data_IF_037278861068
#
_entry.id   IF_037278861068
#
_cell.length_a   1.000
_cell.length_b   1.000
_cell.length_c   1.000
_cell.angle_alpha   90.00
_cell.angle_beta   90.00
_cell.angle_gamma   90.00
#
_symmetry.space_group_name_H-M   'P 1'
#
loop_
_entity.id
_entity.type
_entity.pdbx_description
1 polymer ?
#
# COMPACT_ATOMS: atom_id res chain seq x y z
N UNK A 1 44.84 14.67 -26.43
CA UNK A 1 44.17 13.37 -25.62
C UNK A 1 42.35 13.09 -25.27
N UNK A 2 42.22 12.87 -25.99
CA UNK A 2 40.83 12.78 -25.52
C UNK A 2 40.41 11.39 -25.13
N UNK A 3 40.07 11.26 -23.93
CA UNK A 3 39.49 10.25 -23.19
C UNK A 3 38.26 9.57 -23.29
N UNK A 4 37.67 9.21 -24.39
CA UNK A 4 36.73 7.91 -24.45
C UNK A 4 36.35 7.43 -23.20
N UNK A 5 35.55 7.97 -22.60
CA UNK A 5 35.14 7.02 -21.81
C UNK A 5 34.11 6.23 -22.35
N UNK A 6 34.50 3.72 -22.29
CA UNK A 6 33.60 3.58 -22.92
C UNK A 6 32.16 3.61 -21.67
N UNK A 7 31.28 3.39 -22.41
CA UNK A 7 30.22 3.24 -21.91
C UNK A 7 30.10 1.75 -21.94
N UNK A 8 29.86 1.03 -20.64
CA UNK A 8 30.14 -0.12 -20.30
C UNK A 8 28.23 -1.06 -21.16
N UNK A 9 28.08 -1.49 -22.64
CA UNK A 9 27.30 -2.01 -23.60
C UNK A 9 27.07 -3.09 -22.83
N UNK A 10 26.10 -3.66 -21.40
CA UNK A 10 25.51 -4.08 -21.31
C UNK A 10 24.63 -4.55 -21.62
N UNK A 11 24.64 -5.60 -23.30
CA UNK A 11 23.47 -5.52 -24.03
C UNK A 11 22.29 -6.02 -23.35
N UNK A 12 21.13 -4.92 -23.45
CA UNK A 12 19.99 -4.88 -22.59
C UNK A 12 19.38 -5.80 -23.81
N UNK A 13 18.96 -6.92 -23.65
CA UNK A 13 18.01 -7.79 -24.11
C UNK A 13 16.67 -7.36 -24.12
N UNK A 14 16.17 -6.16 -24.59
CA UNK A 14 15.04 -6.09 -24.67
C UNK A 14 13.26 -6.99 -25.24
N UNK A 15 14.02 -7.71 -25.84
CA UNK A 15 13.28 -8.20 -26.96
C UNK A 15 12.61 -9.50 -26.35
N UNK A 16 13.24 -10.00 -25.74
CA UNK A 16 12.79 -10.81 -24.29
C UNK A 16 11.79 -11.01 -23.39
N UNK A 17 11.34 -9.83 -23.68
CA UNK A 17 10.15 -8.69 -22.49
C UNK A 17 8.88 -8.88 -22.93
N UNK A 18 8.42 -9.30 -21.94
CA UNK A 18 6.83 -9.50 -22.60
C UNK A 18 6.28 -7.93 -22.65
N UNK A 19 6.72 -7.20 -21.83
CA UNK A 19 6.10 -5.70 -21.50
C UNK A 19 6.68 -4.88 -23.14
N UNK A 20 8.04 -5.14 -23.57
CA UNK A 20 8.65 -4.75 -24.93
C UNK A 20 8.26 -5.80 -25.90
N UNK A 21 7.51 -6.93 -26.11
CA UNK A 21 6.43 -7.42 -27.22
C UNK A 21 5.40 -6.51 -27.86
N UNK A 22 4.83 -6.78 -28.80
CA UNK A 22 3.93 -6.20 -29.33
C UNK A 22 2.34 -6.94 -28.87
N UNK A 23 1.62 -6.10 -28.84
CA UNK A 23 0.20 -6.89 -28.67
C UNK A 23 -0.69 -7.34 -30.02
N UNK A 24 -0.76 -8.22 -30.02
CA UNK A 24 -1.57 -8.40 -31.52
C UNK A 24 -2.60 -8.59 -31.84
N UNK A 25 -3.06 -7.94 -30.15
CA UNK A 25 -4.69 -7.58 -30.71
C UNK A 25 -4.98 -6.44 -30.53
N UNK A 26 -3.78 -5.47 -30.84
CA UNK A 26 -3.56 -4.04 -31.06
C UNK A 26 -2.82 -3.53 -32.44
N UNK A 27 -2.67 -4.40 -33.02
CA UNK A 27 -2.07 -3.96 -34.17
C UNK A 27 -2.50 -3.03 -35.03
N UNK A 28 -3.21 -2.66 -34.62
CA UNK A 28 -3.95 -1.48 -36.17
C UNK A 28 -4.82 -0.72 -35.09
N UNK A 29 -4.58 -0.33 -33.51
CA UNK A 29 -5.36 0.04 -32.69
C UNK A 29 -5.33 1.87 -33.22
N UNK A 30 -4.62 2.31 -34.24
CA UNK A 30 -4.10 3.97 -34.79
C UNK A 30 -4.97 4.15 -35.75
N UNK A 31 -5.60 2.88 -36.73
CA UNK A 31 -6.62 2.73 -37.80
C UNK A 31 -8.04 2.75 -37.57
N UNK A 32 -8.51 2.36 -36.59
CA UNK A 32 -9.52 2.04 -36.03
C UNK A 32 -10.98 3.16 -35.21
N UNK A 33 -11.89 3.45 -35.18
CA UNK A 33 -12.71 4.19 -34.59
C UNK A 33 -12.37 4.02 -33.17
N UNK A 34 -12.39 5.39 -32.37
CA UNK A 34 -12.26 5.98 -31.38
C UNK A 34 -12.85 4.60 -30.34
N UNK A 35 -14.14 4.26 -31.11
CA UNK A 35 -14.95 3.73 -29.93
C UNK A 35 -14.70 2.28 -30.26
N UNK A 36 -14.21 1.44 -30.97
CA UNK A 36 -13.37 0.45 -31.25
C UNK A 36 -11.68 0.79 -30.35
N UNK A 37 -11.19 1.34 -30.51
CA UNK A 37 -9.87 2.04 -29.34
C UNK A 37 -10.31 1.51 -28.44
N UNK A 38 -11.59 2.08 -27.84
CA UNK A 38 -11.43 2.21 -26.39
C UNK A 38 -11.75 0.91 -26.15
N UNK A 39 -12.46 -0.19 -27.17
CA UNK A 39 -13.13 -1.51 -26.91
C UNK A 39 -11.89 -2.34 -26.30
N UNK A 40 -10.83 -1.60 -27.32
CA UNK A 40 -9.50 -2.52 -27.26
C UNK A 40 -8.78 -2.47 -26.18
N UNK A 41 -8.51 -1.29 -25.70
CA UNK A 41 -8.15 -0.84 -24.00
C UNK A 41 -8.61 -1.94 -23.22
N UNK A 42 -9.81 -1.54 -23.43
CA UNK A 42 -11.04 -2.04 -21.66
C UNK A 42 -10.92 -3.96 -21.85
N UNK A 43 -10.30 -4.45 -23.22
CA UNK A 43 -10.04 -5.62 -23.50
C UNK A 43 -9.21 -6.03 -22.77
N UNK A 44 -8.19 -5.16 -22.76
CA UNK A 44 -7.10 -5.60 -22.18
C UNK A 44 -6.88 -5.16 -20.70
N UNK A 45 -7.58 -4.34 -20.27
CA UNK A 45 -7.39 -3.53 -18.52
C UNK A 45 -8.46 -5.01 -18.19
N UNK A 46 -9.52 -5.62 -18.69
CA UNK A 46 -10.17 -6.82 -18.10
C UNK A 46 -8.87 -8.24 -17.30
N UNK A 47 -8.13 -7.95 -17.77
CA UNK A 47 -6.95 -9.05 -18.16
C UNK A 47 -6.10 -8.75 -16.50
N UNK A 48 -6.05 -7.42 -15.80
CA UNK A 48 -5.35 -7.47 -15.18
C UNK A 48 -5.69 -7.72 -13.56
N UNK A 49 -7.05 -7.47 -13.22
CA UNK A 49 -7.62 -8.79 -12.22
C UNK A 49 -7.36 -9.71 -12.12
N UNK A 50 -7.54 -11.09 -13.17
CA UNK A 50 -7.07 -12.05 -13.24
C UNK A 50 -6.14 -12.16 -13.06
N UNK A 51 -4.38 -11.81 -13.80
CA UNK A 51 -2.81 -11.66 -12.95
C UNK A 51 -3.27 -11.63 -11.85
N UNK A 52 -3.31 -10.58 -11.25
CA UNK A 52 -3.59 -10.25 -9.97
C UNK A 52 -4.19 -11.27 -8.37
N UNK A 53 -5.02 -11.93 -9.07
CA UNK A 53 -5.57 -12.96 -8.69
C UNK A 53 -4.65 -14.07 -8.39
N UNK A 54 -3.75 -14.32 -9.15
CA UNK A 54 -2.86 -15.71 -9.64
C UNK A 54 -1.50 -15.37 -8.28
N UNK A 55 -1.82 -14.29 -7.48
CA UNK A 55 -0.44 -13.72 -6.34
C UNK A 55 -1.14 -13.78 -5.15
N UNK A 56 -2.56 -14.32 -4.71
CA UNK A 56 -3.23 -14.11 -3.22
C UNK A 56 -2.13 -14.78 -2.17
N UNK A 57 -1.62 -15.49 -2.13
CA UNK A 57 -1.04 -16.41 -1.31
C UNK A 57 0.20 -15.42 -0.91
N UNK A 58 1.19 -15.27 -2.24
CA UNK A 58 2.04 -13.92 -1.74
C UNK A 58 1.94 -13.15 -1.20
N UNK A 59 0.60 -12.13 -1.61
CA UNK A 59 -0.18 -10.89 -1.02
C UNK A 59 -0.53 -11.20 0.25
N UNK A 60 -0.90 -12.64 0.35
CA UNK A 60 -1.18 -12.71 1.90
C UNK A 60 0.01 -12.80 3.37
N UNK A 61 1.16 -13.52 2.38
CA UNK A 61 2.36 -13.46 3.02
C UNK A 61 3.16 -12.58 3.97
N UNK A 62 3.26 -11.19 2.40
CA UNK A 62 3.41 -9.66 3.02
C UNK A 62 3.28 -9.16 3.92
N UNK A 63 1.50 -9.19 3.50
CA UNK A 63 0.65 -8.57 4.72
C UNK A 63 1.04 -8.99 6.02
N UNK A 64 1.14 -10.34 6.50
CA UNK A 64 1.21 -10.74 8.14
C UNK A 64 2.72 -10.48 8.11
N UNK A 65 3.58 -10.48 7.23
CA UNK A 65 5.00 -9.89 7.69
C UNK A 65 4.94 -8.63 7.91
N UNK A 66 4.86 -7.71 7.00
CA UNK A 66 4.93 -6.55 7.22
C UNK A 66 3.99 -6.08 8.81
N UNK A 67 2.79 -6.37 8.37
CA UNK A 67 1.84 -6.39 9.98
C UNK A 67 2.98 -6.44 11.02
N UNK A 68 3.15 -7.55 11.28
CA UNK A 68 4.36 -8.19 11.65
C UNK A 68 5.42 -7.32 12.71
N UNK A 69 5.82 -6.55 11.39
CA UNK A 69 6.90 -5.94 11.48
C UNK A 69 6.75 -4.17 12.02
N UNK A 70 5.26 -3.34 11.71
CA UNK A 70 4.88 -2.34 11.74
C UNK A 70 4.48 -2.50 13.82
N UNK A 71 3.92 -3.66 13.87
CA UNK A 71 3.82 -3.93 15.41
C UNK A 71 4.77 -3.67 16.12
N UNK A 72 6.10 -3.80 15.81
CA UNK A 72 7.33 -3.70 16.38
C UNK A 72 7.83 -2.21 16.00
N UNK A 73 7.41 -1.40 15.62
CA UNK A 73 7.84 0.10 15.00
C UNK A 73 8.76 0.23 13.53
N UNK A 74 8.55 -0.76 13.13
CA UNK A 74 9.12 -0.46 11.17
C UNK A 74 8.16 0.62 10.72
N UNK A 75 8.95 0.69 9.20
CA UNK A 75 7.96 1.53 8.61
C UNK A 75 8.10 0.63 7.21
N UNK A 76 6.84 1.35 6.22
CA UNK A 76 6.48 0.86 5.00
C UNK A 76 7.45 1.55 3.78
N UNK A 77 8.34 1.19 2.77
CA UNK A 77 8.83 2.20 2.47
C UNK A 77 8.94 1.48 1.08
N UNK A 78 8.22 2.44 -0.12
CA UNK A 78 7.73 1.79 -1.50
C UNK A 78 8.33 2.99 -2.25
N UNK A 79 9.02 2.33 -3.25
CA UNK A 79 10.02 2.87 -4.20
C UNK A 79 10.12 2.35 -5.64
N UNK A 80 10.42 3.23 -6.49
CA UNK A 80 10.53 2.58 -7.66
C UNK A 80 10.96 4.25 -9.02
N UNK A 81 11.34 4.08 -10.21
CA UNK A 81 11.22 4.98 -10.90
C UNK A 81 9.78 5.15 -11.88
N UNK A 82 10.11 6.32 -12.17
CA UNK A 82 8.88 6.66 -13.00
C UNK A 82 7.30 6.56 -12.58
N UNK A 83 6.90 5.66 -13.63
CA UNK A 83 5.27 5.31 -12.99
C UNK A 83 5.44 4.48 -11.87
N UNK A 84 6.41 3.46 -11.57
CA UNK A 84 6.11 2.91 -10.51
C UNK A 84 6.33 3.16 -9.16
N UNK A 85 7.22 4.75 -9.49
CA UNK A 85 7.58 5.13 -8.10
C UNK A 85 6.97 6.15 -7.68
N UNK A 86 5.69 6.83 -8.78
CA UNK A 86 4.37 7.39 -8.68
C UNK A 86 3.29 6.82 -8.24
N UNK A 87 3.66 5.34 -8.10
CA UNK A 87 1.99 4.54 -7.56
C UNK A 87 2.70 4.30 -6.45
N UNK A 88 3.91 3.97 -5.96
CA UNK A 88 4.02 3.66 -4.81
C UNK A 88 3.74 5.13 -3.83
N UNK A 89 4.70 6.99 -4.36
CA UNK A 89 4.30 7.68 -3.72
C UNK A 89 2.66 7.97 -3.48
N UNK A 90 1.87 7.62 -4.31
CA UNK A 90 0.10 7.78 -4.42
C UNK A 90 -0.10 6.85 -3.31
N UNK A 91 -0.51 5.58 -2.83
CA UNK A 91 -0.45 4.46 -2.31
C UNK A 91 -0.05 4.71 -0.67
N UNK A 92 1.40 5.34 -0.30
CA UNK A 92 1.51 6.01 0.86
C UNK A 92 0.60 7.15 1.27
N UNK A 93 0.54 7.85 0.86
CA UNK A 93 0.22 9.01 0.89
C UNK A 93 -1.66 9.22 0.98
N UNK A 94 -1.64 8.13 1.15
CA UNK A 94 -3.41 7.42 1.19
C UNK A 94 -3.70 7.16 2.36
N UNK A 95 -2.32 6.44 3.16
CA UNK A 95 -2.24 5.95 4.48
C UNK A 95 -2.95 6.64 5.55
N UNK A 96 -1.85 8.07 5.65
CA UNK A 96 -2.46 9.09 7.13
C UNK A 96 -4.00 9.02 6.77
N UNK A 97 -4.32 10.21 5.54
CA UNK A 97 -6.56 10.11 5.87
C UNK A 97 -6.57 9.07 5.87
N UNK A 98 -6.42 8.06 5.33
CA UNK A 98 -7.52 6.71 5.21
C UNK A 98 -7.51 6.11 6.79
N UNK A 99 -6.69 5.73 6.89
CA UNK A 99 -6.54 4.93 8.62
C UNK A 99 -6.51 5.57 9.83
N UNK A 100 -5.65 6.95 9.68
CA UNK A 100 -5.14 7.44 10.89
C UNK A 100 -3.74 7.33 10.96
N UNK A 101 -3.27 6.59 10.39
CA UNK A 101 -1.74 5.93 10.80
C UNK A 101 -0.72 7.55 10.66
N UNK A 102 0.28 7.14 11.64
CA UNK A 102 1.52 7.95 11.32
C UNK A 102 1.95 8.45 9.95
N UNK A 103 2.43 9.50 9.75
CA UNK A 103 2.84 10.00 8.31
C UNK A 103 4.02 9.53 8.33
N UNK A 104 4.93 9.07 8.98
CA UNK A 104 6.35 7.92 8.89
C UNK A 104 6.04 6.64 8.71
N UNK A 105 4.55 6.18 8.90
CA UNK A 105 4.29 4.58 8.79
C UNK A 105 4.69 4.04 7.17
N UNK A 106 4.20 4.70 6.31
CA UNK A 106 3.89 4.46 5.04
C UNK A 106 5.15 5.57 4.01
N UNK A 107 6.11 5.54 3.84
CA UNK A 107 6.86 6.12 2.96
C UNK A 107 7.32 6.08 1.39
N UNK A 108 6.89 6.94 0.57
CA UNK A 108 7.41 6.49 -1.10
C UNK A 108 8.29 7.02 -1.59
N UNK A 109 9.23 6.80 -2.17
CA UNK A 109 10.48 7.08 -2.56
C UNK A 109 10.46 7.02 -4.64
N UNK A 110 10.70 7.82 -5.23
CA UNK A 110 11.05 8.06 -6.58
C UNK A 110 11.84 8.41 -6.50
N UNK A 111 12.71 7.47 -8.13
CA UNK A 111 14.05 7.78 -8.83
C UNK A 111 14.30 9.36 -8.85
N UNK A 112 14.89 10.22 -8.72
CA UNK A 112 15.26 11.60 -9.11
C UNK A 112 14.03 12.34 -8.28
N UNK A 113 13.95 11.76 -7.15
CA UNK A 113 13.37 12.96 -5.89
C UNK A 113 12.27 13.79 -6.52
N UNK A 114 11.54 14.34 -5.67
CA UNK A 114 10.28 15.11 -5.73
C UNK A 114 9.55 16.01 -7.03
N UNK A 115 10.83 15.92 -8.04
CA UNK A 115 10.73 16.64 -8.59
C UNK A 115 10.40 15.39 -10.01
N UNK A 116 10.64 14.43 -10.10
CA UNK A 116 9.91 12.78 -10.41
C UNK A 116 8.46 12.90 -10.62
N UNK A 117 7.84 13.51 -9.40
CA UNK A 117 6.88 13.42 -9.53
C UNK A 117 5.87 14.30 -10.54
N UNK A 118 6.04 14.75 -11.11
CA UNK A 118 5.35 16.17 -12.39
C UNK A 118 6.58 16.03 -13.02
N UNK A 119 7.49 15.78 -13.23
CA UNK A 119 8.64 15.33 -14.34
C UNK A 119 9.53 14.35 -14.55
N UNK A 120 9.64 13.57 -15.71
CA UNK A 120 10.29 12.60 -15.65
C UNK A 120 12.02 12.76 -15.59
N UNK A 121 12.59 11.95 -14.85
CA UNK A 121 14.23 12.37 -14.86
C UNK A 121 14.99 10.79 -15.13
N UNK A 122 15.42 11.01 -17.12
CA UNK A 122 15.53 9.51 -17.32
C UNK A 122 16.62 9.03 -16.16
N UNK A 123 17.98 10.00 -16.45
CA UNK A 123 19.04 9.45 -15.88
C UNK A 123 18.77 8.54 -14.43
N UNK A 124 17.91 9.17 -13.55
CA UNK A 124 17.83 8.51 -12.39
C UNK A 124 17.29 7.16 -11.75
N UNK A 125 17.10 6.38 -13.36
CA UNK A 125 16.62 4.70 -12.68
C UNK A 125 17.75 4.03 -13.13
N UNK A 126 18.60 4.68 -14.14
CA UNK A 126 19.50 3.57 -14.56
C UNK A 126 20.87 3.51 -12.93
N UNK A 127 20.55 4.16 -11.83
CA UNK A 127 21.67 3.97 -10.86
C UNK A 127 21.47 3.12 -9.77
N UNK A 128 22.23 1.96 -9.77
CA UNK A 128 21.92 1.17 -7.94
C UNK A 128 22.40 1.97 -6.62
N UNK A 129 23.66 2.91 -6.77
CA UNK A 129 23.98 3.48 -6.29
C UNK A 129 22.77 4.93 -5.57
N UNK A 130 21.86 5.51 -6.41
CA UNK A 130 20.88 6.55 -5.85
C UNK A 130 20.22 5.63 -5.24
N UNK A 131 20.13 4.74 -5.83
CA UNK A 131 18.82 3.49 -4.93
C UNK A 131 19.38 3.25 -3.47
N UNK A 132 20.45 2.72 -3.41
CA UNK A 132 20.99 2.67 -2.20
C UNK A 132 21.02 4.17 -1.13
N UNK A 133 21.61 5.40 -1.68
CA UNK A 133 21.49 6.33 -0.96
C UNK A 133 20.02 6.67 -0.88
N UNK A 134 19.07 6.67 -1.34
CA UNK A 134 17.94 7.39 -1.27
C UNK A 134 17.14 6.65 0.27
N UNK A 135 17.36 5.04 0.67
CA UNK A 135 17.38 4.19 1.61
C UNK A 135 18.44 4.83 3.03
N UNK A 136 19.56 5.38 2.67
CA UNK A 136 20.61 5.33 3.61
C UNK A 136 20.56 7.03 3.85
N UNK A 137 19.94 7.84 3.25
CA UNK A 137 19.49 8.88 3.71
C UNK A 137 18.19 8.98 4.60
N UNK A 138 17.77 7.77 4.60
CA UNK A 138 16.05 8.34 5.64
C UNK A 138 16.32 8.23 7.00
N UNK A 139 15.75 9.31 7.64
CA UNK A 139 15.46 9.89 9.23
C UNK A 139 13.78 9.49 10.25
N UNK A 140 14.07 8.21 10.97
CA UNK A 140 15.41 7.64 11.21
C UNK A 140 16.06 7.11 10.22
N UNK A 141 17.18 6.33 10.46
CA UNK A 141 17.68 5.35 9.80
C UNK A 141 17.09 3.86 9.27
N UNK A 142 17.52 3.61 8.30
CA UNK A 142 16.48 2.41 8.00
C UNK A 142 17.40 0.68 8.88
N UNK A 143 16.05 -0.20 9.11
CA UNK A 143 16.26 -0.76 10.47
C UNK A 143 15.86 -1.89 9.83
N UNK A 144 15.66 -2.89 10.60
CA UNK A 144 15.77 -4.52 10.41
C UNK A 144 14.43 -4.65 10.19
N UNK A 145 13.27 -4.05 11.61
CA UNK A 145 11.86 -3.99 11.52
C UNK A 145 11.42 -3.28 10.18
N UNK A 146 11.92 -2.56 9.13
CA UNK A 146 11.40 -1.99 7.91
C UNK A 146 11.11 -2.94 7.39
N UNK A 147 9.79 -2.55 6.06
CA UNK A 147 9.74 -2.90 4.87
C UNK A 147 10.24 -2.12 3.66
N UNK A 148 11.26 -3.04 2.99
CA UNK A 148 11.41 -2.32 1.45
C UNK A 148 10.83 -2.88 0.28
N UNK A 149 9.35 -2.34 -0.27
CA UNK A 149 9.03 -2.45 -1.73
C UNK A 149 9.23 -2.05 -2.82
N UNK A 150 10.37 -2.75 -3.46
CA UNK A 150 10.86 -1.97 -4.78
C UNK A 150 9.93 -2.52 -5.77
N UNK A 151 9.21 -1.25 -6.55
CA UNK A 151 8.75 -1.87 -7.58
C UNK A 151 9.44 -1.28 -9.08
N UNK A 152 9.25 -2.37 -10.39
CA UNK A 152 9.63 -2.25 -11.68
C UNK A 152 9.21 -2.73 -12.48
N UNK A 153 8.22 -2.40 -13.38
CA UNK A 153 7.09 -3.40 -14.18
C UNK A 153 8.47 -4.33 -15.17
N UNK A 154 9.48 -3.90 -15.50
CA UNK A 154 10.54 -4.32 -16.29
C UNK A 154 11.41 -5.93 -15.03
N UNK A 155 11.32 -5.57 -13.64
CA UNK A 155 11.65 -6.18 -13.07
C UNK A 155 13.67 -5.92 -12.81
N UNK A 156 13.59 -5.14 -13.38
CA UNK A 156 15.32 -5.28 -13.84
C UNK A 156 15.96 -3.58 -13.49
N UNK A 157 15.23 -2.80 -13.20
CA UNK A 157 15.11 -0.98 -13.21
C UNK A 157 16.71 -1.18 -11.70
N UNK A 158 17.87 -0.64 -12.21
CA UNK A 158 19.41 -0.67 -11.31
C UNK A 158 18.80 0.39 -10.25
N UNK A 159 18.09 1.64 -10.37
CA UNK A 159 18.02 2.42 -9.06
C UNK A 159 17.02 1.07 -8.13
N UNK A 160 16.30 0.61 -8.48
CA UNK A 160 15.35 -0.01 -7.30
C UNK A 160 16.10 -1.66 -6.92
N UNK A 161 17.12 -1.63 -7.93
CA UNK A 161 18.05 -3.56 -7.20
C UNK A 161 19.04 -3.21 -6.42
N UNK A 162 19.65 -1.48 -6.35
CA UNK A 162 20.52 -0.96 -5.28
C UNK A 162 19.93 -1.08 -4.28
N UNK A 163 18.31 -0.17 -4.21
CA UNK A 163 17.60 -0.10 -3.00
C UNK A 163 17.54 -1.17 -2.30
N UNK A 164 16.76 -2.14 -2.73
CA UNK A 164 17.03 -3.96 -2.56
C UNK A 164 17.56 -4.18 -1.80
N UNK A 165 18.85 -4.54 -2.46
CA UNK A 165 20.37 -5.04 -2.28
C UNK A 165 20.83 -4.27 -1.32
N UNK A 166 20.48 -2.84 -0.75
CA UNK A 166 21.07 -1.81 -0.02
C UNK A 166 20.27 -2.94 1.80
N UNK A 167 18.32 -2.73 1.43
CA UNK A 167 17.77 -3.30 2.11
C UNK A 167 17.85 -4.75 2.72
N UNK A 168 18.17 -5.43 2.11
CA UNK A 168 18.89 -7.02 2.38
C UNK A 168 19.91 -7.17 3.24
N UNK A 169 20.95 -5.93 2.82
CA UNK A 169 21.95 -6.18 3.68
C UNK A 169 21.98 -5.53 5.51
N UNK A 170 20.75 -4.89 5.37
CA UNK A 170 20.34 -3.74 6.74
C UNK A 170 19.19 -4.94 7.13
N UNK A 171 18.98 -6.23 6.71
CA UNK A 171 17.83 -7.25 7.76
C UNK A 171 16.78 -6.32 7.26
N UNK A 172 15.95 -5.72 7.02
CA UNK A 172 14.51 -5.85 6.02
C UNK A 172 14.00 -6.30 5.75
N UNK A 173 12.62 -6.39 5.61
CA UNK A 173 11.60 -7.64 4.90
C UNK A 173 11.48 -6.77 3.36
N UNK A 174 12.52 -7.63 2.18
CA UNK A 174 12.65 -7.09 0.60
C UNK A 174 11.00 -7.85 0.30
N UNK A 175 10.24 -7.31 -0.48
CA UNK A 175 9.59 -7.38 -1.59
C UNK A 175 9.89 -6.82 -2.37
N UNK A 176 9.83 -7.49 -3.90
CA UNK A 176 10.22 -7.22 -5.48
C UNK A 176 8.60 -7.32 -6.22
N UNK A 177 7.92 -6.16 -7.02
CA UNK A 177 7.05 -6.00 -7.41
C UNK A 177 7.06 -6.19 -8.92
N UNK A 178 7.12 -6.45 -9.64
CA UNK A 178 7.10 -6.56 -11.23
C UNK A 178 5.96 -7.56 -12.48
N UNK A 179 6.64 -7.00 -13.54
CA UNK A 179 5.27 -7.66 -14.54
C UNK A 179 5.63 -8.19 -15.43
N UNK A 180 7.08 -9.00 -15.46
CA UNK A 180 7.80 -9.88 -16.18
C UNK A 180 8.35 -11.12 -15.32
N UNK A 181 7.87 -12.18 -16.50
CA UNK A 181 9.05 -13.69 -15.91
C UNK A 181 10.74 -13.38 -15.34
N UNK A 182 11.18 -14.50 -14.65
CA UNK A 182 12.39 -14.55 -14.57
C UNK A 182 13.34 -13.20 -14.06
N UNK A 183 11.94 -12.21 -13.11
CA UNK A 183 12.94 -10.66 -12.84
C UNK A 183 14.15 -10.85 -12.32
N UNK A 184 14.89 -9.58 -12.48
CA UNK A 184 16.31 -9.86 -11.52
C UNK A 184 16.11 -9.64 -10.17
N UNK A 185 15.38 -9.19 -9.51
CA UNK A 185 14.22 -9.07 -8.02
C UNK A 185 14.85 -10.55 -7.87
N UNK A 186 14.36 -11.96 -8.59
CA UNK A 186 14.34 -13.62 -8.54
C UNK A 186 15.65 -13.71 -8.46
N UNK A 187 16.25 -13.24 -9.69
CA UNK A 187 17.39 -14.05 -10.00
C UNK A 187 18.61 -13.34 -9.07
N UNK A 188 18.75 -12.28 -8.54
CA UNK A 188 19.65 -11.92 -7.76
C UNK A 188 19.48 -12.34 -6.01
N UNK A 189 18.34 -12.63 -5.98
CA UNK A 189 18.32 -13.12 -4.22
C UNK A 189 17.88 -11.70 -3.43
N UNK A 190 17.92 -10.76 -3.69
CA UNK A 190 17.92 -9.75 -2.94
C UNK A 190 16.50 -9.17 -1.97
N UNK A 191 15.33 -9.91 -2.47
CA UNK A 191 14.05 -10.56 -1.88
C UNK A 191 13.30 -11.59 -1.45
N UNK A 192 13.10 -11.30 -0.19
CA UNK A 192 12.48 -12.38 0.53
C UNK A 192 11.26 -12.42 -0.26
N UNK A 193 10.43 -11.99 -0.78
CA UNK A 193 9.17 -12.15 -1.68
C UNK A 193 9.15 -11.29 -2.62
N UNK A 194 8.55 -12.03 -3.72
CA UNK A 194 8.74 -11.33 -5.29
C UNK A 194 7.25 -11.77 -5.91
N UNK A 195 6.26 -10.78 -6.21
CA UNK A 195 5.41 -10.86 -7.13
C UNK A 195 5.36 -10.76 -8.48
N UNK A 196 5.73 -11.62 -9.17
CA UNK A 196 5.56 -11.27 -10.69
C UNK A 196 4.50 -11.61 -11.49
N UNK A 197 3.76 -10.01 -11.68
CA UNK A 197 2.40 -9.95 -11.70
C UNK A 197 2.15 -9.95 -13.64
N UNK A 198 2.39 -10.97 -13.98
CA UNK A 198 2.19 -10.93 -15.49
C UNK A 198 0.92 -10.60 -16.29
N UNK A 199 0.93 -9.51 -16.78
CA UNK A 199 -0.50 -8.82 -17.56
C UNK A 199 -0.13 -8.89 -19.13
N UNK A 200 0.80 -9.56 -19.70
CA UNK A 200 1.07 -9.75 -20.95
C UNK A 200 1.32 -8.14 -21.98
N UNK A 201 1.38 -7.96 -23.27
CA UNK A 201 1.90 -6.53 -23.73
C UNK A 201 0.92 -6.13 -23.97
N UNK A 202 1.58 -4.42 -23.86
CA UNK A 202 0.53 -3.10 -23.29
C UNK A 202 -0.03 -3.22 -24.75
N UNK A 203 -1.15 -2.97 -25.14
CA UNK A 203 -1.87 -1.82 -26.10
C UNK A 203 -0.97 -1.44 -26.61
N UNK A 204 0.03 -0.25 -26.35
CA UNK A 204 1.09 0.18 -26.76
C UNK A 204 2.07 0.01 -26.62
N UNK A 205 3.24 -0.57 -27.62
CA UNK A 205 4.28 -1.24 -27.12
C UNK A 205 5.46 -0.51 -26.34
N UNK A 206 5.84 -1.18 -24.80
CA UNK A 206 6.40 -0.56 -24.35
C UNK A 206 5.96 0.68 -22.96
N UNK A 207 4.09 0.39 -23.14
CA UNK A 207 3.90 1.59 -22.60
C UNK A 207 2.88 0.88 -20.98
N UNK A 208 4.17 0.38 -19.99
CA UNK A 208 3.69 -0.15 -19.27
C UNK A 208 2.74 0.82 -18.22
N UNK A 209 2.85 2.07 -18.47
CA UNK A 209 2.03 2.69 -17.60
C UNK A 209 0.44 2.59 -17.30
N UNK A 210 0.30 1.56 -18.36
CA UNK A 210 -1.06 0.62 -18.72
C UNK A 210 -1.63 -0.33 -17.93
N UNK A 211 -1.45 -1.34 -18.32
CA UNK A 211 -2.10 -2.87 -16.97
C UNK A 211 -0.84 -3.00 -16.37
N UNK A 212 0.57 -2.78 -16.44
CA UNK A 212 1.53 -2.90 -15.64
C UNK A 212 1.36 -1.79 -14.03
N UNK A 213 1.24 -0.56 -14.44
CA UNK A 213 0.97 0.13 -13.89
C UNK A 213 -0.49 0.06 -13.13
N UNK A 214 -1.71 -0.52 -13.87
CA UNK A 214 -2.54 -0.55 -12.88
C UNK A 214 -2.88 -2.43 -11.96
N UNK A 215 -1.77 -3.18 -12.20
CA UNK A 215 -1.44 -4.45 -11.73
C UNK A 215 -1.23 -3.87 -10.43
N UNK A 216 0.35 -2.97 -10.36
CA UNK A 216 0.28 -2.33 -9.66
C UNK A 216 0.09 -1.80 -8.17
N UNK A 217 -0.96 -0.48 -8.90
CA UNK A 217 -1.78 -0.01 -8.10
C UNK A 217 -2.48 -0.81 -7.14
N UNK A 218 -3.30 -1.92 -8.21
CA UNK A 218 -3.96 -3.40 -7.37
C UNK A 218 -3.03 -3.99 -5.99
N UNK A 219 -2.28 -4.08 -6.68
CA UNK A 219 -1.15 -5.18 -5.60
C UNK A 219 -0.87 -4.23 -4.25
N UNK A 220 -0.51 -2.90 -4.64
CA UNK A 220 -0.31 -1.84 -3.68
C UNK A 220 -1.53 -1.60 -2.14
N UNK A 221 -2.51 -1.31 -3.18
CA UNK A 221 -3.84 -0.99 -2.15
C UNK A 221 -4.18 -2.49 -1.68
N UNK A 222 -4.04 -3.64 -2.15
CA UNK A 222 -4.42 -4.64 -1.30
C UNK A 222 -3.39 -4.87 0.09
N UNK A 223 -1.87 -4.61 -0.42
CA UNK A 223 -0.67 -5.17 0.20
C UNK A 223 -1.38 -3.70 1.92
N UNK A 224 -1.76 -2.63 1.45
CA UNK A 224 -0.81 -1.53 2.09
C UNK A 224 -3.23 -1.71 3.13
N UNK A 225 -4.18 -1.83 2.38
CA UNK A 225 -5.34 -2.07 2.75
C UNK A 225 -5.17 -3.07 3.97
N UNK A 226 -4.58 -4.13 3.08
CA UNK A 226 -4.56 -5.33 4.13
C UNK A 226 -4.01 -5.34 5.33
N UNK A 227 -2.68 -4.66 5.36
CA UNK A 227 -1.85 -4.27 6.57
C UNK A 227 -2.82 -3.64 7.31
N UNK A 228 -2.96 -2.21 7.05
CA UNK A 228 -4.15 -1.58 7.84
C UNK A 228 -5.10 -2.29 8.52
N UNK A 229 -6.08 -3.12 8.04
CA UNK A 229 -6.72 -3.99 8.32
C UNK A 229 -6.39 -4.77 9.80
N UNK A 230 -5.46 -5.61 9.51
CA UNK A 230 -4.55 -6.87 10.11
C UNK A 230 -4.44 -6.16 11.32
N UNK A 231 -4.15 -4.79 11.30
CA UNK A 231 -3.37 -3.76 12.40
C UNK A 231 -4.93 -3.08 13.15
N UNK A 232 -5.69 -3.22 12.86
CA UNK A 232 -7.16 -2.95 13.93
C UNK A 232 -7.33 -1.67 13.39
N UNK A 233 -7.09 -1.18 12.02
CA UNK A 233 -7.65 0.18 11.65
C UNK A 233 -8.92 0.36 11.43
N UNK A 234 -9.42 -1.02 11.17
CA UNK A 234 -10.76 -0.96 10.70
C UNK A 234 -11.89 -1.97 11.61
N UNK A 235 -13.30 -1.80 11.73
CA UNK A 235 -14.25 -3.41 12.31
C UNK A 235 -15.30 -3.35 11.37
N UNK A 236 -14.74 -4.55 11.12
CA UNK A 236 -15.56 -5.44 9.61
C UNK A 236 -15.21 -4.35 8.48
N UNK A 237 -15.89 -3.60 7.39
CA UNK A 237 -15.62 -3.29 6.43
C UNK A 237 -15.44 -1.50 6.92
N UNK A 238 -15.77 -1.20 8.59
CA UNK A 238 -16.12 0.09 8.80
C UNK A 238 -14.22 0.98 9.37
N UNK A 239 -13.54 1.88 8.81
CA UNK A 239 -12.77 2.44 9.00
C UNK A 239 -12.76 3.10 10.26
N UNK A 240 -12.67 3.15 11.50
CA UNK A 240 -13.01 3.30 12.89
C UNK A 240 -11.47 3.92 13.31
N UNK A 241 -10.61 4.38 12.99
CA UNK A 241 -9.54 5.12 13.28
C UNK A 241 -9.92 6.42 13.06
N UNK A 242 -10.74 7.11 13.40
CA UNK A 242 -11.07 8.55 13.02
C UNK A 242 -10.57 9.48 13.53
N UNK A 243 -9.64 10.44 13.11
CA UNK A 243 -9.46 11.83 14.20
C UNK A 243 -10.11 13.15 13.59
N UNK A 244 -11.15 13.39 14.52
CA UNK A 244 -12.17 14.36 14.52
C UNK A 244 -11.51 15.71 14.24
N UNK A 245 -10.59 16.06 13.56
CA UNK A 245 -9.82 17.65 13.20
C UNK A 245 -10.67 17.92 12.24
N UNK A 246 -12.14 17.96 11.92
CA UNK A 246 -12.69 19.24 10.59
C UNK A 246 -14.24 18.38 11.01
N UNK A 247 -15.40 19.58 10.75
CA UNK A 247 -16.65 19.19 10.86
C UNK A 247 -17.21 17.80 10.02
N UNK A 248 -16.32 17.83 9.08
CA UNK A 248 -16.85 16.84 7.81
C UNK A 248 -16.33 15.19 8.68
N UNK A 249 -15.26 15.26 9.43
CA UNK A 249 -14.71 14.25 10.19
C UNK A 249 -15.69 13.78 11.65
N UNK A 250 -16.26 14.98 12.15
CA UNK A 250 -17.21 14.37 13.34
C UNK A 250 -18.71 14.18 13.13
N UNK A 251 -18.66 14.43 11.56
CA UNK A 251 -20.01 13.73 11.38
C UNK A 251 -19.88 12.34 10.93
N UNK A 252 -18.51 12.17 10.24
CA UNK A 252 -18.61 10.54 9.83
C UNK A 252 -17.85 10.09 11.13
N UNK A 253 -17.60 10.43 12.43
CA UNK A 253 -17.15 9.75 13.84
C UNK A 253 -18.54 9.57 14.25
N UNK A 254 -19.48 10.04 14.56
CA UNK A 254 -21.43 9.97 14.37
C UNK A 254 -21.04 8.74 13.90
N UNK A 255 -21.24 8.95 12.26
CA UNK A 255 -21.78 7.63 11.42
C UNK A 255 -21.35 6.53 11.46
N UNK A 256 -19.98 6.07 11.78
CA UNK A 256 -18.99 5.10 12.23
C UNK A 256 -19.43 4.40 13.49
N UNK A 257 -19.60 5.72 14.58
CA UNK A 257 -20.27 5.11 15.92
C UNK A 257 -21.01 4.42 15.86
N UNK A 258 -22.00 5.38 15.21
CA UNK A 258 -23.64 4.62 15.40
C UNK A 258 -24.10 3.07 14.52
N UNK A 259 -23.04 3.03 13.37
CA UNK A 259 -22.98 1.88 12.77
C UNK A 259 -22.12 0.66 13.49
N UNK A 260 -21.06 0.79 13.97
CA UNK A 260 -20.54 -0.06 14.62
C UNK A 260 -22.02 -0.27 16.06
N UNK A 261 -21.73 0.27 16.76
CA UNK A 261 -23.15 -0.14 17.89
C UNK A 261 -24.24 -0.88 17.58
N UNK A 262 -24.80 -0.22 15.94
CA UNK A 262 -26.10 -0.88 15.56
C UNK A 262 -25.61 -2.59 14.97
N UNK A 263 -24.35 -3.02 14.46
CA UNK A 263 -23.86 -3.64 14.32
C UNK A 263 -23.18 -4.66 15.70
N UNK A 264 -22.72 -4.50 16.74
CA UNK A 264 -22.88 -5.29 17.54
C UNK A 264 -24.07 -5.11 18.77
N UNK A 265 -24.70 -4.49 18.47
CA UNK A 265 -26.47 -4.43 19.02
C UNK A 265 -27.20 -5.82 19.23
N UNK A 266 -26.80 -6.50 17.82
CA UNK A 266 -27.43 -8.14 18.15
C UNK A 266 -26.58 -8.75 19.27
N UNK A 267 -25.50 -8.24 20.36
CA UNK A 267 -24.87 -9.00 20.91
C UNK A 267 -24.98 -8.76 22.39
N UNK A 268 -25.51 -7.17 22.46
CA UNK A 268 -25.53 -6.59 23.96
C UNK A 268 -26.76 -6.14 23.55
N UNK A 269 -27.66 -5.74 24.97
CA UNK A 269 -28.31 -5.40 25.10
C UNK A 269 -28.42 -3.61 25.64
N UNK A 270 -29.18 -2.88 24.04
CA UNK A 270 -28.54 -1.71 24.26
C UNK A 270 -29.98 -1.15 23.72
N UNK A 271 -29.86 0.42 24.55
CA UNK A 271 -30.95 1.01 24.10
C UNK A 271 -30.75 1.92 23.37
N UNK A 272 -31.13 1.70 21.31
CA UNK A 272 -30.78 2.64 20.63
C UNK A 272 -31.75 3.86 20.57
N UNK A 273 -32.50 4.14 21.31
CA UNK A 273 -33.05 5.61 21.17
C UNK A 273 -31.97 6.76 21.75
N UNK A 274 -31.26 6.34 22.85
CA UNK A 274 -30.13 7.65 22.79
C UNK A 274 -29.20 7.90 21.56
N UNK A 275 -29.04 6.76 20.83
CA UNK A 275 -28.21 7.20 19.38
C UNK A 275 -29.22 8.08 18.30
N UNK A 276 -29.86 8.62 18.28
CA UNK A 276 -30.79 9.06 17.57
C UNK A 276 -30.45 10.68 17.37
N UNK A 277 -29.86 10.88 18.43
CA UNK A 277 -29.59 12.58 19.17
C UNK A 277 -28.06 12.62 18.95
N UNK A 278 -27.77 13.74 18.00
CA UNK A 278 -26.29 14.09 17.63
C UNK A 278 -25.52 14.38 18.73
N UNK A 279 -26.38 15.49 19.58
CA UNK A 279 -25.31 16.29 21.02
C UNK A 279 -25.21 14.68 22.07
N UNK A 280 -26.20 14.07 22.38
CA UNK A 280 -25.52 12.75 22.89
C UNK A 280 -24.56 12.15 22.89
N UNK A 281 -24.03 11.45 21.28
CA UNK A 281 -23.48 11.04 20.19
C UNK A 281 -22.18 11.90 20.59
N UNK A 282 -22.04 13.05 20.63
CA UNK A 282 -20.65 14.12 21.04
C UNK A 282 -20.44 14.13 22.06
N UNK A 283 -21.45 13.94 23.02
CA UNK A 283 -20.93 13.95 24.61
C UNK A 283 -20.07 12.20 24.53
N UNK A 284 -20.57 11.16 24.17
CA UNK A 284 -19.89 9.89 24.45
C UNK A 284 -18.61 10.29 23.47
N UNK A 285 -18.22 10.70 22.42
CA UNK A 285 -17.18 10.92 21.84
C UNK A 285 -16.23 12.20 22.48
N UNK A 286 -16.98 13.11 22.78
CA UNK A 286 -15.89 13.96 23.49
C UNK A 286 -15.67 13.44 24.98
N UNK A 287 -16.04 12.47 25.62
CA UNK A 287 -15.10 11.84 26.68
C UNK A 287 -14.39 10.69 26.81
N UNK A 288 -14.09 10.47 25.06
CA UNK A 288 -13.15 9.38 24.78
C UNK A 288 -12.32 10.16 23.45
N UNK A 289 -12.15 11.49 24.18
CA UNK A 289 -10.99 12.55 23.29
C UNK A 289 -11.50 12.12 21.90
N UNK A 290 -12.33 11.98 21.08
CA UNK A 290 -12.81 12.06 20.03
C UNK A 290 -12.54 10.56 19.11
N UNK A 291 -12.24 9.52 20.24
CA UNK A 291 -11.81 8.02 19.58
C UNK A 291 -13.40 7.31 19.94
N UNK A 292 -13.05 7.43 18.40
CA UNK A 292 -14.46 6.24 17.64
C UNK A 292 -14.47 4.98 18.18
N UNK A 293 -13.43 4.27 18.30
CA UNK A 293 -12.93 2.91 19.09
C UNK A 293 -13.22 2.86 20.36
N UNK A 294 -12.28 4.16 21.54
CA UNK A 294 -12.77 3.73 22.78
C UNK A 294 -14.22 3.96 22.97
N UNK A 295 -15.06 4.62 22.16
CA UNK A 295 -16.55 5.41 22.86
C UNK A 295 -17.66 4.73 22.59
N UNK A 296 -17.18 3.28 21.37
CA UNK A 296 -18.10 2.37 20.97
C UNK A 296 -17.85 1.36 21.91
N UNK A 297 -16.64 1.23 22.19
CA UNK A 297 -16.11 0.00 23.03
C UNK A 297 -16.96 0.20 24.65
N UNK A 298 -16.70 1.50 24.88
CA UNK A 298 -17.03 2.34 26.26
C UNK A 298 -18.84 1.95 26.53
N UNK A 299 -19.31 2.23 25.39
CA UNK A 299 -21.27 2.47 25.25
C UNK A 299 -20.93 0.92 25.23
N UNK A 300 -20.49 0.40 24.35
CA UNK A 300 -21.02 -1.10 23.78
C UNK A 300 -20.74 -2.02 25.67
N UNK A 301 -20.07 -1.26 26.24
CA UNK A 301 -19.66 -2.50 27.42
C UNK A 301 -19.89 -2.25 28.90
N UNK A 302 -20.57 -0.59 28.69
CA UNK A 302 -21.05 -0.12 30.09
C UNK A 302 -19.79 0.89 30.79
N UNK A 303 -18.87 0.73 30.59
CA UNK A 303 -17.85 0.91 31.14
C UNK A 303 -16.89 2.58 30.95
N UNK A 304 -16.09 3.04 31.63
CA UNK A 304 -15.45 4.07 31.74
C UNK A 304 -14.48 4.10 30.07
N UNK A 305 -13.92 5.55 29.73
CA UNK A 305 -13.41 5.67 28.94
C UNK A 305 -11.63 4.63 29.02
N UNK A 306 -11.28 5.22 30.29
CA UNK A 306 -10.40 4.31 30.52
C UNK A 306 -10.15 2.92 30.68
N UNK A 307 -11.05 2.31 31.39
CA UNK A 307 -11.15 1.14 30.85
C UNK A 307 -11.08 0.48 29.40
N UNK A 308 -12.07 1.25 28.69
CA UNK A 308 -12.11 0.97 27.33
C UNK A 308 -10.74 1.07 26.40
N UNK A 309 -10.14 2.06 27.23
CA UNK A 309 -8.58 2.15 26.51
C UNK A 309 -7.60 0.73 27.03
N UNK A 310 -8.00 0.51 28.21
CA UNK A 310 -6.94 -0.25 28.91
C UNK A 310 -7.43 -1.76 28.08
N UNK A 311 -8.37 -2.03 27.46
CA UNK A 311 -9.29 -3.33 27.19
C UNK A 311 -8.29 -3.41 25.39
N UNK A 312 -8.57 -1.98 24.77
CA UNK A 312 -8.08 -1.59 23.25
C UNK A 312 -6.90 -2.31 23.48
N UNK A 313 -5.94 -1.39 23.97
CA UNK A 313 -4.62 -1.76 24.38
C UNK A 313 -4.23 -3.14 24.57
N UNK A 314 -4.57 -3.44 25.20
CA UNK A 314 -4.44 -5.26 25.68
C UNK A 314 -5.26 -6.01 24.67
N UNK A 315 -5.84 -5.51 23.34
CA UNK A 315 -6.14 -6.03 22.29
C UNK A 315 -5.38 -5.32 20.87
N UNK A 316 -4.25 -4.97 21.57
CA UNK A 316 -3.67 -4.51 19.91
C UNK A 316 -4.58 -2.96 19.55
N UNK A 317 -5.30 -2.43 19.56
CA UNK A 317 -5.90 -1.64 19.18
C UNK A 317 -7.27 -2.37 18.40
N UNK A 318 -7.56 -3.84 18.41
CA UNK A 318 -8.99 -4.30 17.31
C UNK A 318 -9.94 -4.10 18.22
N UNK A 319 -10.80 -3.11 17.77
CA UNK A 319 -12.11 -3.54 18.30
C UNK A 319 -13.31 -4.67 18.65
N UNK A 320 -12.68 -5.78 17.64
CA UNK A 320 -13.48 -6.63 17.82
C UNK A 320 -12.98 -7.77 18.60
N UNK A 321 -11.60 -7.61 19.17
CA UNK A 321 -11.50 -8.35 19.92
C UNK A 321 -11.59 -7.99 21.74
N UNK A 322 -11.33 -6.66 21.44
CA UNK A 322 -11.55 -5.67 22.79
C UNK A 322 -12.87 -6.32 23.31
N UNK A 323 -13.61 -5.89 22.11
CA UNK A 323 -15.59 -6.37 22.82
C UNK A 323 -15.78 -7.79 23.15
N UNK A 324 -15.42 -8.76 22.38
CA UNK A 324 -15.02 -10.03 23.01
C UNK A 324 -14.56 -10.51 24.44
N UNK A 325 -13.39 -9.80 24.86
CA UNK A 325 -12.40 -10.03 26.02
C UNK A 325 -13.37 -9.58 27.24
N UNK A 326 -12.77 -10.75 28.02
CA UNK A 326 -13.51 -10.34 29.53
C UNK A 326 -13.06 -9.27 29.90
N UNK A 327 -14.39 -8.85 30.77
CA UNK A 327 -13.69 -7.49 31.57
C UNK A 327 -13.03 -7.72 32.89
N UNK A 328 -11.66 -7.05 32.75
CA UNK A 328 -10.97 -6.98 33.71
C UNK A 328 -11.66 -6.66 34.85
N UNK A 329 -11.89 -7.69 35.83
CA UNK A 329 -12.08 -7.28 37.47
C UNK A 329 -11.19 -6.50 38.46
#
# INVERSE_FOLDING_TARGET
>A
MTMNQAVDDQHVDLEMLATESRNPATVHIDAVSTIELCRMINNEDLKVAKAVSLHIDTIARVIDQITSRLARGGRVIQLGAGTSGRLGVLDASEIPPTYSAPVESYIGLIAGGDQALRKSVEDAEDSRQQGQEALATLDPPLSKQDTVIGIAASGRTPYVLGALEHANSTGCLTVGIACVENSAFRQEGNCEEVVECIVGPEVVTGSTRMKAGTATKLLLNMISTGVMIRTGKTYGNLMVDLKTANHKLVVRARRVFRAIVATASEEYEIKRDALADDEAVDAILRNSDGSVKVAALAYLRDCSAETARALLQASEGRLKQALASPTVR
#
